data_IF_947884729014
#
_entry.id   IF_947884729014
#
_cell.length_a   1.000
_cell.length_b   1.000
_cell.length_c   1.000
_cell.angle_alpha   90.00
_cell.angle_beta   90.00
_cell.angle_gamma   90.00
#
_symmetry.space_group_name_H-M   'P 1'
#
loop_
_entity.id
_entity.type
_entity.pdbx_description
1 polymer ?
#
# COMPACT_ATOMS: atom_id res chain seq x y z
N UNK A 1 16.39 -1.99 -13.80
CA UNK A 1 14.97 -1.28 -13.41
C UNK A 1 14.09 -1.06 -14.73
N UNK A 2 14.82 0.20 -15.07
CA UNK A 2 13.99 0.54 -16.41
C UNK A 2 13.40 -0.06 -17.51
N UNK A 3 14.73 -1.17 -17.89
CA UNK A 3 14.21 -2.10 -18.84
C UNK A 3 13.34 -3.13 -18.90
N UNK A 4 13.09 -3.63 -17.45
CA UNK A 4 12.45 -4.28 -17.36
C UNK A 4 11.15 -4.34 -17.20
N UNK A 5 10.89 -2.69 -16.76
CA UNK A 5 9.39 -2.32 -16.32
C UNK A 5 8.99 -1.51 -17.97
N UNK A 6 9.61 -1.41 -19.33
CA UNK A 6 9.18 -0.90 -20.23
C UNK A 6 9.07 -2.38 -20.98
N UNK A 7 9.44 -3.38 -20.64
CA UNK A 7 9.61 -4.79 -21.55
C UNK A 7 8.10 -5.94 -20.78
N UNK A 8 7.61 -4.90 -19.51
CA UNK A 8 6.40 -5.27 -19.35
C UNK A 8 4.99 -4.48 -19.07
N UNK A 9 5.80 -3.25 -20.10
CA UNK A 9 4.67 -2.56 -20.42
C UNK A 9 4.42 -1.44 -19.57
N UNK A 10 5.49 -1.50 -18.68
CA UNK A 10 5.06 0.04 -17.56
C UNK A 10 5.76 1.24 -17.48
N UNK A 11 5.18 2.34 -18.07
CA UNK A 11 5.31 3.24 -18.40
C UNK A 11 6.26 4.25 -17.14
N UNK A 12 7.59 4.12 -17.41
CA UNK A 12 8.25 4.36 -16.22
C UNK A 12 8.53 6.28 -16.38
N UNK A 13 8.48 6.92 -15.10
CA UNK A 13 9.16 8.21 -15.10
C UNK A 13 10.34 8.21 -13.32
N UNK A 14 11.53 7.91 -13.89
CA UNK A 14 11.79 8.28 -12.78
C UNK A 14 12.53 9.67 -12.92
N UNK A 15 12.87 9.93 -11.38
CA UNK A 15 14.30 10.85 -10.79
C UNK A 15 15.35 10.64 -11.29
N UNK A 16 15.98 11.18 -11.73
CA UNK A 16 17.54 10.25 -11.79
C UNK A 16 18.34 11.54 -10.86
N UNK A 17 19.16 10.70 -10.24
CA UNK A 17 20.39 11.67 -9.34
C UNK A 17 21.65 10.85 -9.43
N UNK A 18 22.02 11.70 -10.20
CA UNK A 18 23.66 11.96 -10.85
C UNK A 18 24.28 11.58 -9.41
N UNK A 19 24.29 12.16 -7.85
CA UNK A 19 25.15 11.78 -6.89
C UNK A 19 25.05 10.34 -6.63
N UNK A 20 23.85 9.59 -6.11
CA UNK A 20 23.60 8.34 -5.51
C UNK A 20 23.87 7.30 -6.41
N UNK A 21 23.90 5.97 -6.11
CA UNK A 21 23.62 4.64 -7.16
C UNK A 21 22.26 4.85 -6.84
N UNK A 22 21.77 3.81 -7.79
CA UNK A 22 20.05 3.38 -7.70
C UNK A 22 20.41 2.15 -6.27
N UNK A 23 19.00 2.56 -5.66
CA UNK A 23 18.58 1.69 -4.51
C UNK A 23 18.56 0.37 -4.98
N UNK A 24 18.97 -0.77 -3.29
CA UNK A 24 18.93 -2.11 -3.72
C UNK A 24 18.49 -2.55 -2.13
N UNK A 25 17.58 -4.00 -2.26
CA UNK A 25 17.55 -4.35 -2.05
C UNK A 25 17.79 -6.21 -1.39
N UNK A 26 18.51 -6.31 -0.35
CA UNK A 26 19.13 -7.68 -0.15
C UNK A 26 17.60 -8.27 0.42
N UNK A 27 17.52 -9.48 -0.45
CA UNK A 27 16.53 -10.35 -0.04
C UNK A 27 17.59 -12.03 0.32
N UNK A 28 17.03 -12.20 2.09
CA UNK A 28 17.83 -13.24 2.49
C UNK A 28 16.76 -14.46 2.96
N UNK A 29 17.16 -15.67 1.63
CA UNK A 29 16.12 -16.42 1.61
C UNK A 29 16.90 -17.60 2.71
N UNK A 30 15.76 -17.98 3.83
CA UNK A 30 16.12 -19.30 4.80
C UNK A 30 15.00 -20.09 4.36
N UNK A 31 14.79 -21.23 4.01
CA UNK A 31 13.69 -22.05 3.53
C UNK A 31 12.65 -21.02 3.02
N UNK A 32 11.55 -21.13 3.54
CA UNK A 32 10.74 -20.39 3.53
C UNK A 32 10.55 -18.85 3.93
N UNK A 33 11.28 -18.43 4.52
CA UNK A 33 11.37 -17.22 5.09
C UNK A 33 12.12 -16.40 4.58
N UNK A 34 11.52 -15.25 4.58
CA UNK A 34 12.65 -14.01 4.05
C UNK A 34 13.01 -13.13 5.14
N UNK A 35 13.86 -12.30 5.00
CA UNK A 35 14.17 -11.19 5.73
C UNK A 35 14.82 -10.16 4.35
N UNK A 36 14.39 -8.51 4.51
CA UNK A 36 15.05 -7.59 3.56
C UNK A 36 15.41 -6.69 4.12
N UNK A 37 16.69 -6.36 3.58
CA UNK A 37 18.07 -5.36 4.36
C UNK A 37 17.56 -4.09 2.96
N UNK A 38 17.33 -2.99 2.95
CA UNK A 38 16.46 -2.09 2.05
C UNK A 38 17.96 -0.95 2.11
N UNK A 39 18.65 -0.76 1.42
CA UNK A 39 19.61 0.36 0.99
C UNK A 39 18.63 1.11 -0.37
N UNK A 40 18.30 2.16 0.42
CA UNK A 40 17.51 3.26 -0.17
C UNK A 40 18.07 3.97 -1.40
N UNK A 41 19.31 4.60 -0.76
CA UNK A 41 20.22 5.37 -1.93
C UNK A 41 19.69 6.52 -2.56
N UNK A 42 19.31 6.49 -3.82
CA UNK A 42 18.94 7.53 -4.52
C UNK A 42 17.63 8.19 -4.51
N UNK A 43 16.85 6.54 -4.39
CA UNK A 43 15.56 6.50 -4.11
C UNK A 43 15.15 7.29 -2.64
N UNK A 44 15.54 7.70 -1.56
CA UNK A 44 15.73 8.33 -0.63
C UNK A 44 15.38 9.97 -0.55
N UNK A 45 16.17 10.49 -1.97
CA UNK A 45 16.26 11.77 -2.63
C UNK A 45 15.32 12.12 -3.57
N UNK A 46 14.19 11.84 -3.82
CA UNK A 46 12.97 12.14 -4.51
C UNK A 46 12.39 13.16 -4.03
N UNK A 47 12.36 14.52 -4.90
CA UNK A 47 11.96 15.99 -4.71
C UNK A 47 10.62 16.17 -4.92
N UNK A 48 9.72 16.76 -4.16
CA UNK A 48 8.54 17.19 -4.81
C UNK A 48 8.31 18.00 -6.21
N UNK A 49 9.46 18.88 -6.45
CA UNK A 49 9.52 19.40 -7.20
C UNK A 49 9.35 18.78 -8.88
N UNK A 50 9.75 17.57 -8.81
CA UNK A 50 9.95 16.45 -9.73
C UNK A 50 8.35 15.77 -10.06
N UNK A 51 7.52 16.27 -9.12
CA UNK A 51 6.16 15.37 -9.13
C UNK A 51 5.28 16.64 -10.07
N UNK A 52 4.52 15.74 -11.56
CA UNK A 52 3.52 16.02 -12.06
C UNK A 52 2.13 16.00 -11.71
N UNK A 53 1.09 16.51 -12.00
CA UNK A 53 -0.39 16.34 -11.60
C UNK A 53 -0.50 15.28 -12.57
N UNK A 54 -0.88 13.47 -11.94
CA UNK A 54 -0.95 12.57 -13.42
C UNK A 54 -2.33 12.52 -13.97
N UNK A 55 -2.58 12.52 -15.25
CA UNK A 55 -3.61 12.36 -15.46
C UNK A 55 -4.68 10.97 -15.60
N UNK A 56 -3.78 9.79 -15.00
CA UNK A 56 -4.65 8.53 -14.16
C UNK A 56 -5.47 8.84 -13.21
N UNK A 57 -6.76 8.04 -13.65
CA UNK A 57 -7.69 7.60 -12.81
C UNK A 57 -7.25 7.54 -11.12
N UNK A 58 -6.64 6.96 -10.91
CA UNK A 58 -5.80 6.02 -9.51
C UNK A 58 -4.36 6.05 -9.70
N UNK A 59 -4.63 6.68 -8.30
CA UNK A 59 -2.94 6.78 -7.54
C UNK A 59 -2.63 5.89 -6.43
N UNK A 60 -1.66 5.00 -6.83
CA UNK A 60 -1.21 3.97 -5.70
C UNK A 60 0.24 4.52 -5.09
N UNK A 61 0.06 4.70 -3.78
CA UNK A 61 1.34 4.78 -3.08
C UNK A 61 1.69 3.35 -1.94
N UNK A 62 2.91 2.65 -1.83
CA UNK A 62 3.39 2.16 -1.26
C UNK A 62 3.83 2.99 0.52
N UNK A 63 3.55 2.88 1.59
CA UNK A 63 3.89 3.49 2.60
C UNK A 63 5.81 3.71 2.93
N UNK A 64 6.49 2.70 2.21
CA UNK A 64 7.71 2.68 2.15
C UNK A 64 8.34 3.89 1.23
N UNK A 65 7.16 4.87 0.80
CA UNK A 65 7.61 6.16 -0.32
C UNK A 65 7.47 7.28 0.95
N UNK A 66 7.02 6.86 2.52
CA UNK A 66 6.71 8.07 2.96
C UNK A 66 8.54 8.20 3.38
N UNK A 67 9.47 7.30 3.35
CA UNK A 67 10.95 7.78 4.13
C UNK A 67 11.88 8.58 2.95
N UNK A 68 11.13 8.64 1.88
CA UNK A 68 11.66 9.61 0.32
C UNK A 68 10.81 10.79 0.36
N UNK A 69 9.51 10.92 0.62
CA UNK A 69 8.84 12.40 0.45
C UNK A 69 7.37 12.59 0.57
N UNK A 70 6.76 12.47 1.60
CA UNK A 70 5.45 12.58 2.30
C UNK A 70 4.89 13.33 1.79
N UNK A 71 5.68 14.79 1.56
CA UNK A 71 4.91 15.81 0.87
C UNK A 71 4.50 15.47 -0.78
N UNK A 72 5.18 14.46 -1.27
CA UNK A 72 4.45 14.20 -2.73
C UNK A 72 3.74 13.20 -2.23
N UNK A 73 3.65 12.95 -1.55
CA UNK A 73 2.16 11.51 -0.97
C UNK A 73 0.92 12.59 -1.00
N UNK A 74 1.45 13.31 0.71
CA UNK A 74 -0.03 14.23 1.13
C UNK A 74 -0.39 15.12 -0.52
N UNK A 75 0.46 15.51 -0.83
CA UNK A 75 -0.29 16.28 -2.52
C UNK A 75 -1.02 15.77 -3.09
N UNK A 76 -0.27 14.22 -3.54
CA UNK A 76 -1.31 13.88 -4.88
C UNK A 76 -2.43 12.93 -4.40
N UNK A 77 -2.55 12.99 -2.61
CA UNK A 77 -3.93 12.28 -1.54
C UNK A 77 -5.32 13.40 -1.66
N UNK A 78 -4.15 14.60 -1.70
CA UNK A 78 -5.16 15.83 -1.74
C UNK A 78 -6.16 15.99 -3.02
N UNK A 79 -4.69 15.83 -4.34
CA UNK A 79 -5.35 16.22 -5.88
C UNK A 79 -6.22 15.32 -5.73
N UNK A 80 -6.19 13.58 -5.72
CA UNK A 80 -6.94 13.01 -5.70
C UNK A 80 -8.57 13.14 -5.01
N UNK A 81 -8.67 13.91 -4.18
CA UNK A 81 -9.84 13.93 -3.11
C UNK A 81 -10.34 15.43 -3.91
N UNK A 82 -9.63 16.29 -4.34
CA UNK A 82 -10.13 17.33 -4.66
C UNK A 82 -10.92 17.31 -6.15
N UNK A 83 -10.19 16.38 -6.94
CA UNK A 83 -10.65 15.97 -8.51
C UNK A 83 -11.08 14.67 -8.88
N UNK A 84 -12.22 14.29 -7.32
CA UNK A 84 -12.84 13.05 -7.05
C UNK A 84 -11.56 11.76 -7.81
N UNK A 85 -10.35 11.69 -8.33
CA UNK A 85 -9.79 10.46 -8.27
C UNK A 85 -9.93 9.48 -6.80
N UNK A 86 -9.19 8.17 -7.48
CA UNK A 86 -8.93 6.98 -6.44
C UNK A 86 -7.37 6.88 -6.12
N UNK A 87 -7.30 7.46 -4.34
CA UNK A 87 -6.19 7.48 -3.57
C UNK A 87 -5.94 5.87 -2.79
N UNK A 88 -5.07 5.38 -3.63
CA UNK A 88 -4.71 3.55 -2.49
C UNK A 88 -3.85 4.07 -1.87
N UNK A 89 -3.79 3.54 -0.93
CA UNK A 89 -2.29 3.17 0.08
C UNK A 89 -2.29 1.50 0.36
N UNK A 90 -0.84 1.60 0.46
CA UNK A 90 -0.47 0.17 1.46
C UNK A 90 0.52 0.47 2.29
N UNK A 91 -0.11 -0.30 3.52
CA UNK A 91 0.76 0.04 5.20
C UNK A 91 2.27 -0.15 4.70
N UNK A 92 2.54 -1.37 4.19
CA UNK A 92 3.95 -2.19 3.77
C UNK A 92 4.59 -2.43 4.74
N UNK A 93 4.66 -2.09 5.88
CA UNK A 93 5.48 -2.55 6.85
C UNK A 93 5.12 -1.97 8.27
N UNK A 94 5.51 -2.94 9.46
CA UNK A 94 4.89 -2.37 10.75
C UNK A 94 5.83 -1.66 10.97
N UNK A 95 7.38 -1.52 10.88
CA UNK A 95 8.11 -0.65 11.50
C UNK A 95 7.49 1.03 10.69
N UNK A 96 7.02 0.96 9.38
CA UNK A 96 6.64 2.16 8.67
C UNK A 96 5.27 2.67 9.80
N UNK A 97 4.22 1.52 9.97
CA UNK A 97 3.17 2.29 10.85
C UNK A 97 3.50 2.63 11.84
N UNK A 98 4.50 2.04 12.76
CA UNK A 98 4.96 2.73 14.10
C UNK A 98 5.98 3.97 14.02
N UNK A 99 6.69 3.76 12.79
CA UNK A 99 7.25 5.19 12.86
C UNK A 99 6.71 6.59 12.14
N UNK A 100 5.97 6.32 11.25
CA UNK A 100 5.11 7.52 10.90
C UNK A 100 4.16 7.27 10.51
N UNK A 101 2.99 6.94 12.14
CA UNK A 101 2.03 6.78 12.59
C UNK A 101 1.01 8.60 11.97
N UNK A 102 1.91 9.33 12.75
CA UNK A 102 1.10 10.42 12.36
C UNK A 102 1.37 11.43 10.94
N UNK A 103 1.97 11.00 9.58
CA UNK A 103 1.79 10.88 8.76
C UNK A 103 1.10 10.04 8.23
N UNK A 104 0.89 9.07 8.45
CA UNK A 104 -0.19 7.58 8.13
C UNK A 104 -1.38 8.21 8.27
N UNK A 105 -1.72 8.54 9.83
CA UNK A 105 -3.12 9.36 10.44
C UNK A 105 -3.57 10.34 9.40
N UNK A 106 -2.27 11.66 9.10
CA UNK A 106 -2.90 12.77 8.43
C UNK A 106 -3.53 12.09 7.21
N UNK A 107 -2.81 11.09 6.11
CA UNK A 107 -3.29 10.80 4.90
C UNK A 107 -4.22 9.64 5.57
N UNK A 108 -4.98 9.14 6.60
CA UNK A 108 -6.10 8.27 6.63
C UNK A 108 -7.40 9.05 5.66
N UNK A 109 -7.64 10.35 6.16
CA UNK A 109 -8.77 11.18 5.59
C UNK A 109 -8.64 11.06 4.03
N UNK A 110 -7.70 10.31 2.99
CA UNK A 110 -7.87 10.61 1.90
C UNK A 110 -7.78 9.03 1.26
N UNK A 111 -7.61 8.53 2.16
CA UNK A 111 -8.20 7.08 1.50
C UNK A 111 -9.07 6.50 0.71
N UNK A 112 -9.09 6.42 -0.17
CA UNK A 112 -10.24 5.27 -1.11
C UNK A 112 -10.11 3.87 -0.72
N UNK A 113 -8.63 3.02 -0.90
CA UNK A 113 -8.33 2.15 -0.72
C UNK A 113 -7.20 2.04 0.05
N UNK A 114 -7.72 1.17 1.26
CA UNK A 114 -6.36 1.06 2.34
C UNK A 114 -6.21 -0.52 2.14
N UNK A 115 -4.45 -0.64 1.89
CA UNK A 115 -4.70 -2.25 1.81
C UNK A 115 -3.35 -2.56 3.00
N UNK A 116 -3.16 -3.66 3.54
CA UNK A 116 -2.11 -4.15 4.48
C UNK A 116 -2.20 -5.74 5.10
N UNK A 117 -1.41 -6.41 5.21
CA UNK A 117 -1.61 -7.52 6.34
C UNK A 117 -2.18 -7.59 7.60
N UNK A 118 -2.53 -8.59 8.38
CA UNK A 118 -2.85 -8.98 9.65
C UNK A 118 -1.71 -7.84 10.49
N UNK A 119 -0.41 -8.26 10.39
CA UNK A 119 0.05 -7.49 11.01
C UNK A 119 0.45 -5.94 11.16
N UNK A 120 0.12 -5.82 9.93
CA UNK A 120 -0.15 -4.23 9.53
C UNK A 120 -1.61 -3.47 9.75
N UNK A 121 -2.13 -3.82 10.05
CA UNK A 121 -3.34 -3.37 10.67
C UNK A 121 -3.84 -3.92 11.90
N UNK A 122 -3.27 -4.81 12.58
CA UNK A 122 -3.19 -4.82 13.75
C UNK A 122 -1.96 -3.44 14.62
N UNK A 123 -0.66 -3.16 14.20
CA UNK A 123 -0.22 -2.29 14.40
C UNK A 123 -0.95 -1.17 14.46
N UNK A 124 -1.45 -0.98 13.10
CA UNK A 124 -1.54 0.66 12.78
C UNK A 124 -2.95 0.77 13.95
N UNK A 125 -4.00 0.30 14.15
CA UNK A 125 -4.85 -0.05 14.84
C UNK A 125 -4.53 0.09 16.82
N UNK A 126 -3.12 -0.46 16.85
CA UNK A 126 -2.60 0.20 18.12
C UNK A 126 -2.10 1.12 18.20
N UNK A 127 -1.05 1.71 17.23
CA UNK A 127 -0.99 3.07 17.20
C UNK A 127 -1.91 4.19 17.54
N UNK A 128 -2.91 3.92 16.97
CA UNK A 128 -4.09 4.87 17.05
C UNK A 128 -5.03 4.60 18.05
N UNK A 129 -4.54 3.92 18.78
CA UNK A 129 -5.58 3.45 20.10
C UNK A 129 -7.08 2.90 19.85
N UNK A 130 -7.26 2.25 18.72
CA UNK A 130 -8.52 1.38 18.74
C UNK A 130 -8.75 -0.01 19.38
N UNK A 131 -9.71 0.36 20.00
CA UNK A 131 -10.24 -0.37 21.16
C UNK A 131 -11.13 -1.90 20.55
N UNK A 132 -10.20 -2.84 19.88
CA UNK A 132 -10.53 -3.61 18.56
C UNK A 132 -10.33 -5.16 19.14
N UNK A 133 -11.40 -5.98 19.05
CA UNK A 133 -10.86 -7.62 19.87
C UNK A 133 -10.59 -8.17 18.30
N UNK A 134 -10.83 -7.79 16.97
CA UNK A 134 -10.34 -8.64 15.99
C UNK A 134 -10.57 -7.74 14.43
N UNK A 135 -9.83 -8.45 13.70
CA UNK A 135 -9.35 -7.84 12.00
C UNK A 135 -10.33 -7.50 11.56
N UNK A 136 -11.59 -8.13 11.44
CA UNK A 136 -12.59 -7.66 11.07
C UNK A 136 -13.70 -6.63 11.76
N UNK A 137 -13.40 -5.90 13.09
CA UNK A 137 -13.81 -4.88 13.74
C UNK A 137 -12.58 -3.44 13.18
N UNK A 138 -11.33 -4.14 13.26
CA UNK A 138 -10.46 -3.19 12.74
C UNK A 138 -10.81 -2.63 10.98
N UNK A 139 -10.76 -3.66 9.95
CA UNK A 139 -11.34 -3.02 8.77
C UNK A 139 -13.01 -2.47 8.81
N UNK A 140 -13.63 -2.50 9.66
CA UNK A 140 -15.34 -2.22 10.10
C UNK A 140 -14.63 0.06 10.43
N UNK A 141 -13.60 -0.86 11.40
CA UNK A 141 -13.16 0.81 12.24
C UNK A 141 -12.38 1.44 11.33
N UNK A 142 -11.75 1.20 10.31
CA UNK A 142 -10.83 2.05 9.53
C UNK A 142 -11.54 2.67 8.58
N UNK A 143 -12.42 1.79 8.20
CA UNK A 143 -14.01 2.12 7.05
C UNK A 143 -14.25 3.63 7.29
N UNK A 144 -14.82 3.95 8.40
CA UNK A 144 -15.92 4.62 9.37
C UNK A 144 -14.61 6.07 9.79
N UNK A 145 -13.56 5.83 9.48
CA UNK A 145 -12.71 7.41 9.93
C UNK A 145 -13.07 8.17 8.59
N UNK A 146 -13.05 9.21 9.59
CA UNK A 146 -13.28 10.97 8.95
C UNK A 146 -12.31 10.32 7.28
N UNK A 147 -13.36 10.71 6.39
CA UNK A 147 -13.01 11.04 5.02
C UNK A 147 -12.83 12.50 4.09
N UNK A 148 -11.80 12.96 3.01
CA UNK A 148 -12.06 14.24 2.83
C UNK A 148 -13.25 14.27 1.53
N UNK A 149 -13.48 13.03 0.39
CA UNK A 149 -13.96 12.95 -0.37
C UNK A 149 -15.20 11.86 0.06
N UNK A 150 -16.24 12.98 0.48
CA UNK A 150 -17.50 11.99 0.77
C UNK A 150 -18.18 11.55 -0.50
N UNK A 151 -17.81 11.76 -1.84
CA UNK A 151 -18.29 10.89 -3.28
C UNK A 151 -17.71 9.84 -3.12
N UNK A 152 -16.45 9.06 -2.78
CA UNK A 152 -16.15 7.79 -2.37
C UNK A 152 -16.26 7.23 -1.10
N UNK A 153 -17.01 6.07 -1.09
CA UNK A 153 -16.43 5.02 0.34
C UNK A 153 -15.35 4.21 0.35
N UNK A 154 -14.57 4.21 1.53
CA UNK A 154 -13.18 3.87 1.90
C UNK A 154 -13.43 2.18 1.68
N UNK A 155 -12.91 1.27 0.98
CA UNK A 155 -12.32 0.33 0.90
C UNK A 155 -10.72 0.02 1.88
N UNK A 156 -11.77 -1.03 2.71
CA UNK A 156 -10.40 -1.96 3.80
C UNK A 156 -9.92 -3.13 3.43
N UNK A 157 -8.56 -3.29 2.84
CA UNK A 157 -8.58 -5.18 2.45
C UNK A 157 -7.24 -5.32 3.25
N UNK A 158 -7.28 -6.29 4.04
CA UNK A 158 -6.79 -6.84 5.43
C UNK A 158 -6.32 -8.28 4.66
N UNK A 159 -5.29 -8.75 4.20
CA UNK A 159 -4.52 -9.93 3.89
C UNK A 159 -4.59 -10.76 4.73
N UNK A 160 -4.07 -12.47 4.82
CA UNK A 160 -4.15 -13.06 5.76
C UNK A 160 -3.32 -14.15 5.69
N UNK A 161 -2.32 -14.25 4.75
CA UNK A 161 -1.33 -15.15 4.55
C UNK A 161 -2.69 -16.13 3.29
N UNK A 162 -2.50 -17.52 4.01
CA UNK A 162 -3.39 -18.65 2.93
C UNK A 162 -4.84 -18.38 4.02
N UNK A 163 -5.00 -17.52 5.06
CA UNK A 163 -6.20 -17.41 5.26
C UNK A 163 -7.34 -16.46 4.70
N UNK A 164 -8.64 -16.58 4.69
CA UNK A 164 -9.71 -15.87 4.21
C UNK A 164 -9.24 -14.44 4.18
N UNK A 165 -9.16 -13.47 2.76
CA UNK A 165 -8.53 -11.90 3.10
C UNK A 165 -10.21 -11.51 3.49
N UNK A 166 -10.06 -10.13 4.53
CA UNK A 166 -10.78 -9.39 5.15
C UNK A 166 -11.44 -8.18 4.33
N UNK A 167 -12.53 -7.61 3.73
CA UNK A 167 -13.38 -6.76 2.71
C UNK A 167 -13.90 -6.09 3.48
N UNK A 168 -13.66 -5.07 3.90
CA UNK A 168 -14.48 -4.12 4.34
C UNK A 168 -15.24 -2.80 3.63
N UNK A 169 -16.32 -3.07 2.74
CA UNK A 169 -16.54 -1.74 1.68
C UNK A 169 -18.27 -1.10 2.26
N UNK A 170 -18.48 -0.28 2.30
CA UNK A 170 -19.86 0.45 2.88
C UNK A 170 -20.51 -0.23 3.90
N UNK A 171 -19.52 -0.31 4.94
CA UNK A 171 -19.35 -0.37 6.81
C UNK A 171 -20.28 -2.32 6.62
N UNK A 172 -19.73 -2.57 5.66
CA UNK A 172 -20.30 -4.34 5.68
C UNK A 172 -18.82 -4.77 5.20
N UNK A 173 -18.69 -6.14 6.25
CA UNK A 173 -17.61 -6.36 6.44
C UNK A 173 -17.34 -7.84 5.82
N UNK A 174 -16.46 -8.44 4.45
CA UNK A 174 -16.69 -9.82 3.87
C UNK A 174 -15.63 -10.57 3.54
N UNK A 175 -15.57 -11.76 3.81
CA UNK A 175 -14.48 -12.55 3.98
C UNK A 175 -14.01 -13.23 2.48
N UNK A 176 -13.18 -13.13 1.86
CA UNK A 176 -12.75 -13.87 0.43
C UNK A 176 -11.88 -14.82 0.64
N UNK A 177 -12.19 -16.40 0.78
CA UNK A 177 -11.32 -17.51 1.02
C UNK A 177 -10.23 -17.55 -0.37
N UNK A 178 -9.35 -17.44 0.52
CA UNK A 178 -8.18 -18.08 -0.19
C UNK A 178 -7.83 -19.89 -0.88
N UNK A 179 -7.60 -19.70 -2.28
CA UNK A 179 -7.57 -21.22 -2.68
C UNK A 179 -6.58 -21.80 -1.95
N UNK A 180 -6.20 -22.91 -1.38
CA UNK A 180 -5.06 -23.48 -0.92
C UNK A 180 -4.59 -24.00 -1.90
N UNK A 181 -2.69 -23.33 -1.78
CA UNK A 181 -1.98 -24.29 -2.62
C UNK A 181 -1.26 -25.09 -1.53
N UNK A 182 -0.54 -26.76 -2.15
CA UNK A 182 0.22 -27.86 -1.47
C UNK A 182 1.66 -26.55 -1.19
N UNK A 183 2.14 -27.10 -0.16
CA UNK A 183 3.32 -27.07 0.08
C UNK A 183 4.48 -26.86 -0.58
N UNK A 184 4.38 -27.69 -1.18
CA UNK A 184 5.44 -27.88 -2.46
C UNK A 184 5.52 -26.61 -3.86
N UNK A 185 3.98 -26.48 -3.85
CA UNK A 185 3.73 -25.57 -5.18
C UNK A 185 4.10 -23.68 -4.89
N UNK A 186 4.35 -24.20 -3.43
CA UNK A 186 5.05 -22.28 -2.67
C UNK A 186 6.48 -22.38 -2.96
N UNK A 187 7.03 -21.76 -3.87
CA UNK A 187 8.61 -21.60 -4.20
C UNK A 187 8.51 -20.86 -3.95
N UNK A 188 8.25 -19.36 -3.44
CA UNK A 188 8.88 -18.15 -2.91
C UNK A 188 7.38 -17.66 -2.42
N UNK A 189 7.27 -16.88 -1.56
CA UNK A 189 6.34 -16.19 -0.89
C UNK A 189 6.36 -13.84 -0.81
N UNK A 190 7.99 -13.76 -1.44
CA UNK A 190 8.33 -12.54 -1.81
C UNK A 190 7.86 -11.77 -2.83
N UNK A 191 6.93 -11.01 -2.41
CA UNK A 191 5.98 -10.19 -3.27
C UNK A 191 5.13 -10.83 -2.93
N UNK A 192 4.12 -11.09 -2.64
CA UNK A 192 2.66 -11.82 -2.30
C UNK A 192 1.61 -10.81 -2.33
N UNK A 193 2.51 -9.86 -1.25
CA UNK A 193 1.14 -8.87 -0.80
C UNK A 193 1.22 -7.56 -2.31
N UNK A 194 2.31 -7.58 -2.59
CA UNK A 194 2.49 -6.40 -4.07
C UNK A 194 1.62 -6.72 -5.19
N UNK A 195 1.79 -8.98 -5.74
CA UNK A 195 0.75 -8.87 -6.49
C UNK A 195 -0.13 -9.42 -6.45
N UNK A 196 -0.87 -9.58 -5.08
CA UNK A 196 -2.45 -9.49 -4.65
C UNK A 196 -2.52 -8.01 -4.92
N UNK A 197 -2.04 -7.13 -4.82
CA UNK A 197 -2.35 -5.55 -4.64
C UNK A 197 -2.29 -5.31 -6.14
N UNK A 198 -1.54 -5.67 -6.81
CA UNK A 198 -1.40 -5.36 -8.32
C UNK A 198 -2.48 -5.94 -9.04
N UNK A 199 -3.00 -7.82 -8.77
CA UNK A 199 -4.35 -7.52 -8.98
C UNK A 199 -5.26 -7.48 -9.13
N UNK A 200 -5.83 -6.74 -7.60
CA UNK A 200 -6.97 -5.96 -7.00
C UNK A 200 -6.66 -4.42 -7.61
N UNK A 201 -5.86 -4.25 -7.89
CA UNK A 201 -5.54 -2.89 -8.86
C UNK A 201 -6.37 -2.69 -10.51
N UNK A 202 -5.58 -4.10 -10.78
CA UNK A 202 -6.39 -4.18 -12.14
C UNK A 202 -7.64 -4.63 -12.36
N UNK A 203 -8.24 -4.70 -11.76
CA UNK A 203 -9.57 -5.31 -11.64
C UNK A 203 -10.62 -4.17 -11.09
N UNK A 204 -9.91 -3.42 -10.05
CA UNK A 204 -10.40 -2.15 -9.88
C UNK A 204 -10.41 -0.83 -10.42
N UNK A 205 -9.54 -0.95 -11.61
CA UNK A 205 -9.26 0.48 -12.73
C UNK A 205 -10.49 0.15 -13.64
N UNK A 206 -11.09 -1.30 -13.75
CA UNK A 206 -11.57 -1.64 -14.56
C UNK A 206 -13.48 -1.44 -14.54
N UNK A 207 -13.14 -0.82 -13.27
CA UNK A 207 -14.93 -1.13 -12.48
C UNK A 207 -15.54 -2.37 -12.08
N UNK A 208 -14.52 -3.56 -11.97
CA UNK A 208 -14.83 -4.52 -10.54
C UNK A 208 -14.91 -4.84 -9.54
#
# INVERSE_FOLDING_TARGET
>A
MKCICEKEGVRTVYMEDDTLPTGTCAVLITAQQRSLVANLSAAKNFHISFLEKPEAKLLYSAAYFLVSSFESIFKLAQYCAETNKVFCMNLSAVYLVRSFKAQLLSLSSYWDVLCGNETEACAFAEEIGLEVTSLESIALELSRMKKENPQRQRVIVITRGPLPTIVCYDGRVTLHEVSPLEDGEIVDTNAAGDAFFGGFLAQYVMGH
#
